data_IF_690088826191
#
_entry.id   IF_690088826191
#
_cell.length_a   1.000
_cell.length_b   1.000
_cell.length_c   1.000
_cell.angle_alpha   90.00
_cell.angle_beta   90.00
_cell.angle_gamma   90.00
#
_symmetry.space_group_name_H-M   'P 1'
#
loop_
_entity.id
_entity.type
_entity.pdbx_description
1 polymer ?
#
# COMPACT_ATOMS: atom_id res chain seq x y z
N UNK A 1 31.66 18.37 55.00
CA UNK A 1 31.13 18.58 53.91
C UNK A 1 31.04 16.73 53.34
N UNK A 2 29.43 16.73 52.75
CA UNK A 2 29.69 14.98 53.16
C UNK A 2 28.88 14.79 51.63
N UNK A 3 29.36 14.16 50.53
CA UNK A 3 28.97 14.61 49.16
C UNK A 3 27.78 13.30 49.09
N UNK A 4 26.85 14.26 48.22
CA UNK A 4 25.29 14.17 47.61
C UNK A 4 25.40 13.18 46.54
N UNK A 5 25.26 11.56 46.80
CA UNK A 5 25.68 10.70 45.86
C UNK A 5 24.34 10.68 45.16
N UNK A 6 24.60 11.25 43.91
CA UNK A 6 23.43 11.07 42.87
C UNK A 6 22.96 9.78 42.60
N UNK A 7 22.01 8.94 42.78
CA UNK A 7 21.66 7.85 42.36
C UNK A 7 20.98 8.36 40.76
N UNK A 8 21.56 7.73 39.99
CA UNK A 8 20.83 7.81 38.84
C UNK A 8 20.07 6.15 38.83
N UNK A 9 19.09 6.07 38.65
CA UNK A 9 18.06 5.19 38.43
C UNK A 9 18.72 4.69 36.75
N UNK A 10 19.24 4.44 36.50
CA UNK A 10 19.17 3.45 34.98
C UNK A 10 17.43 2.43 34.89
N UNK A 11 16.92 3.60 35.15
CA UNK A 11 15.15 2.86 34.25
C UNK A 11 15.95 1.98 33.23
N UNK A 12 15.96 0.56 33.40
CA UNK A 12 16.01 -0.36 32.27
C UNK A 12 14.62 -0.62 31.86
N UNK A 13 14.22 -0.69 30.54
CA UNK A 13 13.34 -1.03 30.11
C UNK A 13 12.83 -2.68 30.33
N UNK A 14 11.99 -3.00 31.35
CA UNK A 14 11.44 -3.80 32.18
C UNK A 14 11.46 -5.02 30.85
N UNK A 15 11.57 -6.46 31.86
CA UNK A 15 10.57 -7.14 30.68
C UNK A 15 8.71 -7.53 30.81
N UNK A 16 7.87 -6.44 31.57
CA UNK A 16 7.25 -5.96 31.24
C UNK A 16 6.76 -5.74 30.34
N UNK A 17 7.46 -5.18 28.99
CA UNK A 17 7.46 -4.56 27.77
C UNK A 17 7.06 -5.65 26.33
N UNK A 18 7.80 -6.96 26.68
CA UNK A 18 7.27 -8.25 25.80
C UNK A 18 5.94 -8.69 26.55
N UNK A 19 5.81 -8.67 27.19
CA UNK A 19 4.17 -9.43 27.89
C UNK A 19 2.80 -8.21 26.62
N UNK A 20 3.31 -6.94 26.92
CA UNK A 20 2.37 -6.14 27.00
C UNK A 20 2.17 -6.18 25.40
N UNK A 21 3.09 -6.09 24.26
CA UNK A 21 3.53 -6.43 23.12
C UNK A 21 2.55 -7.38 22.49
N UNK A 22 2.89 -8.89 23.08
CA UNK A 22 2.35 -10.00 22.90
C UNK A 22 0.63 -10.22 23.03
N UNK A 23 0.24 -9.37 24.39
CA UNK A 23 -1.07 -9.04 24.65
C UNK A 23 -1.69 -8.22 23.88
N UNK A 24 -1.20 -7.44 23.14
CA UNK A 24 -1.28 -6.75 22.08
C UNK A 24 -1.78 -7.11 20.65
N UNK A 25 -0.76 -7.79 20.17
CA UNK A 25 -1.01 -8.59 19.07
C UNK A 25 -2.11 -9.67 19.30
N UNK A 26 -2.27 -10.29 20.58
CA UNK A 26 -3.13 -11.70 20.46
C UNK A 26 -4.99 -10.91 20.67
N UNK A 27 -4.97 -9.44 21.29
CA UNK A 27 -6.03 -8.94 21.18
C UNK A 27 -6.26 -8.58 19.43
N UNK A 28 -5.24 -8.27 18.74
CA UNK A 28 -5.15 -8.01 17.32
C UNK A 28 -6.02 -8.79 16.86
N UNK A 29 -5.39 -10.09 16.97
CA UNK A 29 -5.53 -11.73 16.43
C UNK A 29 -6.90 -12.44 17.16
N UNK A 30 -7.67 -11.99 18.04
CA UNK A 30 -8.56 -11.98 18.25
C UNK A 30 -10.43 -11.24 18.10
N UNK A 31 -9.42 -10.16 17.44
CA UNK A 31 -10.54 -8.97 17.55
C UNK A 31 -10.98 -7.97 18.01
N UNK A 32 -10.30 -8.17 19.36
CA UNK A 32 -10.51 -7.72 20.53
C UNK A 32 -10.20 -6.12 20.27
N UNK A 33 -10.91 -5.26 19.86
CA UNK A 33 -10.66 -4.16 19.70
C UNK A 33 -10.93 -3.20 21.39
N UNK A 34 -11.81 -3.19 21.92
CA UNK A 34 -11.59 -2.39 23.38
C UNK A 34 -10.23 -2.88 24.41
N UNK A 35 -9.87 -4.87 23.88
CA UNK A 35 -8.51 -4.64 25.05
C UNK A 35 -7.58 -3.87 23.90
N UNK A 36 -7.16 -4.41 22.29
CA UNK A 36 -6.36 -3.28 21.86
C UNK A 36 -6.57 -1.83 22.54
N UNK A 37 -7.17 -0.46 22.71
CA UNK A 37 -7.70 0.19 22.60
C UNK A 37 -7.29 0.14 24.17
N UNK A 38 -7.59 -0.57 25.12
CA UNK A 38 -6.99 -0.39 26.64
C UNK A 38 -5.74 -0.59 26.38
N UNK A 39 -5.16 -1.06 26.02
CA UNK A 39 -3.39 -1.10 26.22
C UNK A 39 -2.88 0.18 25.19
N UNK A 40 -3.45 0.95 24.10
CA UNK A 40 -3.52 2.06 23.91
C UNK A 40 -3.64 3.13 24.99
N UNK A 41 -4.16 3.20 25.86
CA UNK A 41 -4.82 4.00 26.83
C UNK A 41 -3.75 3.83 28.16
N UNK A 42 -2.76 2.24 28.57
CA UNK A 42 -1.98 2.12 29.22
C UNK A 42 -0.60 2.40 28.49
N UNK A 43 -0.43 3.01 27.65
CA UNK A 43 0.88 3.43 27.01
C UNK A 43 1.35 3.19 26.29
N UNK A 44 0.85 1.52 25.68
CA UNK A 44 2.15 0.89 24.44
C UNK A 44 2.67 2.10 23.18
N UNK A 45 3.15 2.08 23.00
CA UNK A 45 3.91 3.07 22.01
C UNK A 45 2.77 2.80 20.72
N UNK A 46 2.19 3.62 20.17
CA UNK A 46 1.26 3.39 19.00
C UNK A 46 1.83 3.04 17.93
N UNK A 47 3.21 3.42 17.38
CA UNK A 47 4.36 3.20 16.61
C UNK A 47 4.49 1.82 16.64
N UNK A 48 4.91 0.25 17.99
CA UNK A 48 4.97 -0.54 17.78
C UNK A 48 4.97 -1.47 16.65
N UNK A 49 6.12 -2.09 16.18
CA UNK A 49 6.03 -3.17 14.97
C UNK A 49 6.20 -4.34 15.72
N UNK A 50 5.81 -5.52 14.66
CA UNK A 50 5.84 -6.74 14.76
C UNK A 50 7.16 -7.37 14.45
N UNK A 51 7.35 -8.52 14.28
CA UNK A 51 8.83 -9.46 14.25
C UNK A 51 9.03 -9.10 12.55
N UNK A 52 7.87 -8.46 11.95
CA UNK A 52 8.08 -8.67 10.20
C UNK A 52 8.02 -7.19 10.00
N UNK A 53 8.30 -6.25 11.16
CA UNK A 53 8.68 -4.93 10.71
C UNK A 53 6.50 -4.05 10.76
N UNK A 54 5.57 -4.81 10.99
CA UNK A 54 4.04 -4.37 10.33
C UNK A 54 3.93 -3.67 11.72
N UNK A 55 3.76 -2.34 11.38
CA UNK A 55 2.95 -2.04 12.55
C UNK A 55 1.79 -2.03 13.26
N UNK A 56 1.04 -1.41 14.02
CA UNK A 56 -0.33 -1.25 14.18
C UNK A 56 -1.30 -1.00 13.73
N UNK A 57 -1.45 0.13 12.97
CA UNK A 57 -1.85 0.50 11.40
C UNK A 57 -1.86 -0.66 10.00
N UNK A 58 -0.55 -1.41 9.77
CA UNK A 58 -0.66 -2.39 8.61
C UNK A 58 -1.34 -3.93 9.65
N UNK A 59 -1.63 -3.92 10.81
CA UNK A 59 -2.35 -5.00 11.17
C UNK A 59 -3.74 -4.59 11.64
N UNK A 60 -4.01 -3.05 12.00
CA UNK A 60 -5.75 -2.87 11.48
C UNK A 60 -6.09 -3.47 10.56
N UNK A 61 -5.54 -2.84 9.31
CA UNK A 61 -5.67 -2.76 7.59
C UNK A 61 -5.86 -4.09 8.07
N UNK A 62 -4.62 -5.13 7.83
CA UNK A 62 -4.86 -6.87 7.65
C UNK A 62 -6.25 -7.32 8.15
N UNK A 63 -6.47 -7.27 9.57
CA UNK A 63 -7.33 -7.55 10.71
C UNK A 63 -8.65 -6.87 10.03
N UNK A 64 -8.80 -5.97 9.56
CA UNK A 64 -10.18 -5.38 8.83
C UNK A 64 -10.74 -4.74 9.87
N UNK A 65 -10.10 -4.03 10.96
CA UNK A 65 -10.38 -3.79 11.88
C UNK A 65 -10.00 -1.63 12.02
N UNK A 66 -11.43 -1.72 11.66
CA UNK A 66 -11.57 -0.50 10.93
C UNK A 66 -11.82 0.66 12.14
N UNK A 67 -11.76 0.37 13.36
CA UNK A 67 -12.22 0.64 14.80
C UNK A 67 -11.12 0.92 15.29
N UNK A 68 -9.96 0.12 15.62
CA UNK A 68 -8.35 0.28 15.62
C UNK A 68 -7.86 1.51 14.74
N UNK A 69 -7.97 1.01 13.39
CA UNK A 69 -7.52 2.51 12.49
C UNK A 69 -7.82 3.61 13.13
N UNK A 70 -9.02 3.77 13.11
CA UNK A 70 -9.56 4.90 14.00
C UNK A 70 -9.11 5.59 15.23
N UNK A 71 -8.56 4.61 16.03
CA UNK A 71 -8.19 4.98 17.44
C UNK A 71 -6.37 5.35 17.25
N UNK A 72 -5.71 4.65 16.41
CA UNK A 72 -4.47 4.71 16.12
C UNK A 72 -3.94 6.13 15.20
N UNK A 73 -5.19 6.22 14.59
CA UNK A 73 -5.18 7.85 13.59
C UNK A 73 -5.20 8.77 14.86
N UNK A 74 -6.03 8.55 15.01
CA UNK A 74 -6.59 9.86 16.56
C UNK A 74 -5.20 10.42 17.26
N UNK A 75 -3.83 9.22 17.71
CA UNK A 75 -3.07 8.78 18.21
C UNK A 75 -2.00 8.97 17.28
N UNK A 76 -2.55 10.06 16.01
CA UNK A 76 -1.17 10.22 15.13
C UNK A 76 0.31 9.27 14.75
N UNK A 77 -0.57 7.98 14.73
CA UNK A 77 0.54 6.89 14.68
C UNK A 77 1.24 7.00 12.90
N UNK A 78 2.37 6.82 12.85
CA UNK A 78 3.26 6.92 11.64
C UNK A 78 2.60 6.23 10.71
N UNK A 79 2.19 6.79 9.34
CA UNK A 79 1.60 6.04 8.47
C UNK A 79 2.48 5.76 7.57
N UNK A 80 3.73 6.33 7.02
CA UNK A 80 4.73 5.53 5.81
C UNK A 80 5.67 4.61 6.31
N UNK A 81 5.58 4.08 7.68
CA UNK A 81 6.42 3.09 7.75
C UNK A 81 6.38 2.02 6.81
N UNK A 82 7.93 2.07 6.72
CA UNK A 82 7.91 0.09 5.88
C UNK A 82 7.91 -0.79 6.67
N UNK A 83 7.72 -2.19 6.44
CA UNK A 83 7.74 -3.50 6.57
C UNK A 83 9.05 -3.91 5.93
N UNK A 84 9.05 -5.43 6.47
CA UNK A 84 10.23 -5.78 6.00
C UNK A 84 10.21 -6.27 4.15
N UNK A 85 8.83 -6.29 3.94
CA UNK A 85 8.63 -6.32 2.67
C UNK A 85 8.58 -4.68 1.82
N UNK A 86 8.69 -4.14 2.85
CA UNK A 86 8.84 -2.75 1.93
C UNK A 86 7.73 -2.09 1.88
N UNK A 87 6.52 -2.50 2.55
CA UNK A 87 4.89 -2.27 2.01
C UNK A 87 4.81 -1.54 3.40
N UNK A 88 3.58 -0.47 2.79
CA UNK A 88 2.95 0.48 3.97
C UNK A 88 1.67 -0.03 4.24
N UNK A 89 0.85 0.77 5.31
CA UNK A 89 -0.34 0.26 5.64
C UNK A 89 -1.41 1.03 4.20
N UNK A 90 -1.21 1.49 3.42
CA UNK A 90 -1.69 1.92 2.36
C UNK A 90 -1.36 1.40 1.57
N UNK A 91 0.09 0.94 1.38
CA UNK A 91 0.09 -0.23 0.32
C UNK A 91 -0.88 -1.48 0.25
N UNK A 92 -0.84 -2.31 1.53
CA UNK A 92 -1.60 -3.33 1.82
C UNK A 92 -3.31 -3.00 1.82
N UNK A 93 -3.35 -1.98 2.07
CA UNK A 93 -4.86 -1.28 1.71
C UNK A 93 -5.05 -1.45 0.81
N UNK A 94 -4.34 -0.74 -0.43
CA UNK A 94 -4.89 -0.73 -2.13
C UNK A 94 -5.07 -2.33 -2.62
N UNK A 95 -4.01 -3.01 -1.81
CA UNK A 95 -3.47 -4.47 -2.68
C UNK A 95 -4.86 -5.39 -2.25
N UNK A 96 -5.55 -5.09 -0.91
CA UNK A 96 -6.47 -6.02 -0.56
C UNK A 96 -7.51 -5.08 -1.47
N UNK A 97 -7.75 -4.10 -2.04
CA UNK A 97 -9.21 -3.42 -2.49
C UNK A 97 -10.08 -2.75 -1.68
N UNK A 98 -9.76 -2.71 -0.23
CA UNK A 98 -10.02 -2.66 0.81
C UNK A 98 -10.65 -0.46 0.57
N UNK A 99 -11.07 -0.19 0.04
CA UNK A 99 -11.42 1.58 -0.22
C UNK A 99 -11.50 1.93 1.47
N UNK A 100 -12.21 1.53 2.04
CA UNK A 100 -13.00 2.04 3.01
C UNK A 100 -11.70 2.48 3.99
N UNK A 101 -10.45 1.63 4.00
CA UNK A 101 -8.96 1.49 5.11
C UNK A 101 -8.26 2.70 3.87
N UNK A 102 -8.21 2.84 2.83
CA UNK A 102 -7.23 3.42 1.43
C UNK A 102 -7.60 5.39 1.70
N UNK A 103 -9.04 5.01 2.16
CA UNK A 103 -10.09 6.49 2.24
C UNK A 103 -9.35 7.24 3.21
N UNK A 104 -9.21 6.60 4.76
CA UNK A 104 -8.93 6.80 5.80
C UNK A 104 -7.70 6.83 6.18
N UNK A 105 -6.55 6.15 5.52
CA UNK A 105 -5.23 6.55 5.39
C UNK A 105 -4.73 7.36 4.50
N UNK A 106 -5.72 8.07 3.70
CA UNK A 106 -5.51 8.96 2.61
C UNK A 106 -5.05 10.12 3.01
N UNK A 107 -6.64 10.16 3.95
CA UNK A 107 -7.09 11.37 4.38
C UNK A 107 -6.46 11.81 6.45
N UNK A 108 -6.00 10.69 6.49
CA UNK A 108 -5.05 11.45 7.48
C UNK A 108 -3.46 11.15 6.77
N UNK A 109 -3.00 11.57 5.93
CA UNK A 109 -1.95 12.16 5.20
C UNK A 109 -0.95 11.16 4.58
N UNK A 110 -1.41 9.88 4.57
CA UNK A 110 -0.24 8.56 4.35
C UNK A 110 -0.34 8.91 2.60
N UNK A 111 1.30 9.04 2.14
CA UNK A 111 1.62 8.92 1.29
C UNK A 111 1.34 8.38 0.21
N UNK A 112 0.92 8.86 -1.44
CA UNK A 112 -0.13 8.12 -2.33
C UNK A 112 1.05 7.74 -3.20
N UNK A 113 2.04 8.87 -3.51
CA UNK A 113 3.03 8.45 -4.29
C UNK A 113 4.10 7.89 -3.78
N UNK A 114 4.95 6.90 -3.85
CA UNK A 114 5.83 6.11 -3.19
C UNK A 114 7.18 5.44 -4.97
N UNK A 115 7.90 5.68 -4.72
CA UNK A 115 8.53 4.95 -5.80
C UNK A 115 8.62 3.49 -5.58
N UNK A 116 8.42 2.72 -6.93
CA UNK A 116 8.43 1.37 -7.13
C UNK A 116 6.93 1.20 -6.63
N UNK A 117 6.54 -0.15 -6.47
CA UNK A 117 5.42 -1.06 -6.19
C UNK A 117 4.44 0.44 -5.53
N UNK A 118 3.63 1.75 -6.25
CA UNK A 118 2.75 2.28 -5.72
C UNK A 118 1.50 1.72 -5.11
N UNK A 119 0.69 2.09 -4.08
CA UNK A 119 -0.58 1.94 -4.14
C UNK A 119 -1.89 1.64 -5.60
N UNK A 120 -1.52 2.43 -5.76
CA UNK A 120 -1.98 2.45 -7.54
C UNK A 120 -1.69 1.58 -8.33
N UNK A 121 0.01 0.87 -8.32
CA UNK A 121 -0.17 -0.09 -9.13
C UNK A 121 -0.49 -1.46 -8.28
N UNK A 122 0.08 -1.44 -7.04
CA UNK A 122 -1.02 -2.96 -6.33
C UNK A 122 -3.00 -2.72 -6.50
N UNK A 123 -3.39 -1.81 -6.50
CA UNK A 123 -4.78 -1.75 -6.75
C UNK A 123 -4.55 -2.16 -7.84
N UNK A 124 -4.05 -1.71 -9.19
CA UNK A 124 -4.83 -1.84 -10.37
C UNK A 124 -4.32 -3.39 -11.45
N UNK A 125 -2.63 -3.92 -10.23
CA UNK A 125 -2.64 -5.29 -10.70
C UNK A 125 -3.66 -6.50 -10.13
N UNK A 126 -4.39 -6.29 -8.78
CA UNK A 126 -5.68 -6.45 -8.15
C UNK A 126 -6.91 -6.87 -8.55
N UNK A 127 -6.68 -5.77 -9.35
CA UNK A 127 -8.03 -5.09 -9.94
C UNK A 127 -9.46 -4.09 -9.44
N UNK A 128 -8.77 -3.85 -8.25
CA UNK A 128 -9.83 -3.12 -7.41
C UNK A 128 -9.85 -1.32 -7.98
N UNK A 129 -11.16 -1.29 -9.28
CA UNK A 129 -11.07 -0.33 -9.93
C UNK A 129 -11.01 0.92 -8.93
N UNK A 130 -12.47 0.84 -7.69
CA UNK A 130 -13.25 1.88 -6.90
C UNK A 130 -11.89 2.34 -6.49
N UNK A 131 -10.86 1.60 -5.81
CA UNK A 131 -9.47 2.00 -5.13
C UNK A 131 -8.86 2.74 -5.99
N UNK A 132 -8.44 2.23 -7.45
CA UNK A 132 -7.82 3.20 -8.31
C UNK A 132 -8.72 4.36 -8.67
N UNK A 133 -9.61 4.53 -8.45
CA UNK A 133 -10.47 6.14 -8.96
C UNK A 133 -10.69 6.88 -7.83
N UNK A 134 -10.29 6.23 -6.53
CA UNK A 134 -10.39 6.76 -5.19
C UNK A 134 -8.45 7.77 -5.44
N UNK A 135 -7.58 6.75 -5.80
CA UNK A 135 -6.03 7.00 -5.67
C UNK A 135 -5.70 8.16 -7.09
N UNK A 136 -6.40 7.62 -7.72
CA UNK A 136 -6.36 9.02 -8.98
C UNK A 136 -7.08 10.23 -8.67
N UNK A 137 -8.34 10.68 -8.33
CA UNK A 137 -9.03 11.89 -7.21
C UNK A 137 -8.01 12.20 -6.24
N UNK A 138 -6.82 11.22 -5.67
CA UNK A 138 -6.18 12.10 -4.79
C UNK A 138 -4.51 11.82 -5.08
N UNK A 139 -4.59 12.43 -6.47
CA UNK A 139 -2.48 12.88 -6.92
C UNK A 139 -2.13 11.78 -6.96
N UNK A 140 -2.91 10.13 -7.52
CA UNK A 140 -1.48 9.43 -7.54
C UNK A 140 -0.92 9.55 -9.23
N UNK A 141 0.16 9.50 -8.97
CA UNK A 141 0.82 9.67 -10.38
C UNK A 141 0.62 8.12 -11.15
N UNK A 142 -0.60 8.66 -12.45
CA UNK A 142 -0.99 7.86 -13.36
C UNK A 142 0.28 6.58 -13.69
N UNK A 143 1.00 7.07 -14.71
CA UNK A 143 2.45 6.52 -15.70
C UNK A 143 3.23 6.38 -14.10
N UNK A 144 3.44 6.52 -13.25
CA UNK A 144 4.45 5.70 -12.30
C UNK A 144 4.94 4.81 -12.22
N UNK A 145 6.32 4.72 -12.71
CA UNK A 145 7.14 3.04 -12.73
C UNK A 145 7.53 2.84 -11.85
N UNK A 146 8.02 1.19 -11.48
CA UNK A 146 7.90 0.00 -11.18
C UNK A 146 9.71 0.01 -11.06
N UNK A 147 10.24 -0.66 -10.58
CA UNK A 147 11.44 -0.69 -10.59
C UNK A 147 12.36 -1.51 -11.92
N UNK A 148 11.08 -2.19 -12.78
CA UNK A 148 11.53 -2.89 -14.08
C UNK A 148 11.10 -1.76 -15.18
N UNK A 149 10.58 -0.37 -14.96
CA UNK A 149 9.62 0.36 -15.77
C UNK A 149 8.23 0.06 -16.02
N UNK A 150 7.72 -0.82 -15.58
CA UNK A 150 6.33 -0.92 -15.51
C UNK A 150 5.36 -0.11 -15.09
N UNK A 151 3.81 0.02 -15.19
CA UNK A 151 2.87 0.75 -15.35
C UNK A 151 1.85 0.21 -14.62
N UNK A 152 0.96 0.95 -13.88
CA UNK A 152 -0.27 0.30 -13.39
C UNK A 152 -1.52 -0.47 -14.33
N UNK A 153 -1.21 0.58 -15.61
CA UNK A 153 -1.78 -0.03 -16.79
C UNK A 153 -1.32 -1.71 -17.61
N UNK A 154 -0.11 -1.71 -17.30
CA UNK A 154 0.12 -2.78 -17.66
C UNK A 154 -0.07 -4.04 -17.20
N UNK A 155 -0.07 -3.57 -15.73
CA UNK A 155 -0.77 -4.59 -15.04
C UNK A 155 -2.10 -5.14 -14.94
N UNK A 156 -2.41 -4.10 -14.70
CA UNK A 156 -4.17 -4.20 -14.67
C UNK A 156 -4.58 -5.02 -16.43
N UNK A 157 -3.54 -4.58 -17.64
CA UNK A 157 -3.58 -4.97 -18.99
C UNK A 157 -3.51 -6.88 -19.14
N UNK A 158 -2.38 -7.27 -18.21
CA UNK A 158 -1.76 -8.38 -18.10
C UNK A 158 -3.18 -9.43 -17.41
N UNK A 159 -3.78 -9.01 -16.17
CA UNK A 159 -4.41 -9.53 -15.41
C UNK A 159 -5.49 -9.63 -15.56
N UNK A 160 -6.33 -8.83 -16.82
CA UNK A 160 -7.42 -9.46 -17.46
C UNK A 160 -8.03 -8.04 -16.56
N UNK A 161 -7.62 -7.09 -15.83
CA UNK A 161 -8.66 -6.37 -15.47
C UNK A 161 -9.16 -4.94 -16.19
N UNK A 162 -10.40 -5.10 -16.79
CA UNK A 162 -11.02 -4.61 -18.07
C UNK A 162 -11.66 -3.50 -17.63
N UNK A 163 -12.23 -3.20 -16.32
CA UNK A 163 -12.81 -1.93 -15.64
C UNK A 163 -11.18 -0.85 -15.22
N UNK A 164 -10.03 -1.78 -14.75
CA UNK A 164 -9.47 -0.82 -13.93
C UNK A 164 -8.76 0.09 -15.46
N UNK A 165 -8.32 -1.05 -16.44
CA UNK A 165 -7.53 -0.41 -18.07
C UNK A 165 -8.48 0.86 -18.10
N UNK A 166 -9.93 0.56 -18.10
CA UNK A 166 -10.87 1.65 -18.47
C UNK A 166 -10.72 3.19 -17.73
N UNK A 167 -10.74 2.86 -16.55
CA UNK A 167 -9.90 3.73 -14.83
C UNK A 167 -9.10 4.44 -15.59
N UNK A 168 -8.35 3.72 -16.12
CA UNK A 168 -6.05 4.57 -15.85
C UNK A 168 -6.77 5.16 -17.87
N UNK A 169 -6.80 4.23 -18.72
CA UNK A 169 -7.04 5.33 -20.38
C UNK A 169 -8.35 6.70 -19.71
N UNK A 170 -9.40 6.52 -19.04
CA UNK A 170 -9.84 7.42 -18.79
C UNK A 170 -9.36 8.76 -18.30
N UNK A 171 -8.38 8.32 -17.10
CA UNK A 171 -7.74 9.91 -16.63
C UNK A 171 -6.46 9.93 -17.13
N UNK A 172 -6.22 9.38 -18.59
CA UNK A 172 -5.11 9.82 -19.54
C UNK A 172 -3.71 9.10 -19.44
N UNK A 173 -4.04 8.11 -18.79
CA UNK A 173 -2.64 6.90 -18.84
C UNK A 173 -2.38 6.73 -19.79
N UNK A 174 -0.80 6.77 -20.47
CA UNK A 174 -0.51 6.82 -21.26
C UNK A 174 -0.03 5.38 -21.84
N UNK A 175 -0.68 4.39 -22.80
CA UNK A 175 -0.58 3.60 -22.93
C UNK A 175 0.37 3.03 -23.85
N UNK A 176 1.74 3.95 -24.05
CA UNK A 176 2.64 3.35 -25.22
C UNK A 176 3.87 3.49 -24.03
N UNK A 177 3.92 3.71 -23.27
CA UNK A 177 4.83 3.87 -22.04
C UNK A 177 5.09 2.38 -22.13
N UNK A 178 6.71 1.96 -22.34
CA UNK A 178 7.30 0.65 -22.77
C UNK A 178 8.34 0.57 -21.24
N UNK A 179 8.27 -0.74 -20.78
CA UNK A 179 9.28 -1.11 -19.51
C UNK A 179 10.52 -1.39 -19.95
N UNK A 180 11.07 -2.17 -19.52
CA UNK A 180 12.40 -1.92 -19.23
C UNK A 180 13.08 -3.08 -20.61
N UNK A 181 12.01 -4.40 -20.62
CA UNK A 181 11.93 -5.03 -22.19
C UNK A 181 11.54 -4.65 -23.48
N UNK A 182 10.99 -3.42 -23.29
CA UNK A 182 10.35 -2.73 -24.26
C UNK A 182 9.06 -2.94 -24.64
N UNK A 183 8.28 -3.34 -23.54
CA UNK A 183 7.03 -3.86 -23.88
C UNK A 183 5.76 -2.94 -22.91
N UNK A 184 4.61 -2.63 -23.84
CA UNK A 184 3.97 -1.89 -23.80
C UNK A 184 2.60 -2.54 -22.55
N UNK A 185 1.69 -2.12 -22.77
CA UNK A 185 0.59 -2.49 -21.79
C UNK A 185 -0.37 -3.27 -22.91
N UNK A 186 -0.06 -2.67 -24.50
CA UNK A 186 -0.73 -3.65 -25.56
C UNK A 186 0.20 -5.21 -25.77
N UNK A 187 0.99 -5.24 -25.56
CA UNK A 187 1.86 -6.41 -24.97
C UNK A 187 1.83 -6.98 -24.13
N UNK A 188 1.30 -6.41 -23.07
CA UNK A 188 1.21 -7.53 -21.54
C UNK A 188 -0.25 -8.02 -21.90
N UNK A 189 -1.68 -7.22 -22.25
CA UNK A 189 -2.51 -7.57 -22.40
C UNK A 189 -2.26 -9.17 -23.68
N UNK A 190 -1.80 -8.89 -24.32
CA UNK A 190 -1.41 -9.71 -25.54
C UNK A 190 -1.14 -11.30 -24.84
N UNK A 191 -0.33 -10.99 -23.94
CA UNK A 191 0.54 -12.01 -23.23
C UNK A 191 -0.54 -12.60 -22.14
N UNK A 192 -1.36 -12.15 -21.96
CA UNK A 192 -2.54 -12.30 -20.77
C UNK A 192 -4.14 -12.88 -21.61
N UNK A 193 -3.81 -13.00 -22.80
CA UNK A 193 -4.70 -13.54 -23.66
C UNK A 193 -6.08 -12.53 -23.54
N UNK A 194 -6.24 -11.03 -23.31
CA UNK A 194 -7.01 -10.63 -22.84
C UNK A 194 -7.76 -9.79 -24.08
N UNK A 195 -8.15 -10.31 -24.94
CA UNK A 195 -8.65 -9.40 -26.53
C UNK A 195 -9.64 -8.48 -26.16
N UNK A 196 -10.77 -8.36 -25.28
CA UNK A 196 -11.41 -7.09 -25.09
C UNK A 196 -10.18 -5.53 -24.72
N UNK A 197 -8.85 -5.73 -23.36
CA UNK A 197 -8.50 -5.37 -23.28
C UNK A 197 -7.23 -4.24 -24.41
N UNK A 198 -6.97 -5.51 -25.50
CA UNK A 198 -6.39 -5.42 -26.54
C UNK A 198 -6.89 -4.40 -27.51
N UNK A 199 -8.84 -4.83 -27.75
CA UNK A 199 -9.27 -3.62 -28.59
C UNK A 199 -9.13 -2.09 -27.85
N UNK A 200 -9.48 -2.60 -26.48
CA UNK A 200 -9.64 -1.16 -25.58
C UNK A 200 -8.24 -0.07 -26.00
N UNK A 201 -6.93 -0.98 -25.96
CA UNK A 201 -6.12 -0.26 -25.84
C UNK A 201 -5.60 -0.13 -27.16
N UNK A 202 -5.41 -0.32 -28.55
CA UNK A 202 -5.88 0.29 -29.76
C UNK A 202 -6.34 1.08 -29.78
N UNK A 203 -7.81 1.17 -29.51
CA UNK A 203 -9.14 1.94 -29.56
C UNK A 203 -8.18 3.42 -28.71
N UNK A 204 -7.30 3.26 -27.79
CA UNK A 204 -6.70 4.55 -27.25
C UNK A 204 -5.34 5.34 -27.68
N UNK A 205 -5.04 4.57 -28.56
CA UNK A 205 -3.67 4.36 -29.77
C UNK A 205 -2.49 3.55 -28.72
N UNK A 206 -3.04 2.73 -28.33
CA UNK A 206 -1.77 2.51 -27.63
C UNK A 206 -1.44 1.08 -28.67
N UNK A 207 0.20 0.96 -28.87
CA UNK A 207 0.82 0.20 -29.77
C UNK A 207 2.02 -0.92 -29.06
N UNK A 208 2.46 -1.76 -30.34
CA UNK A 208 3.48 -3.01 -29.25
C UNK A 208 4.69 -2.28 -29.44
N UNK A 209 5.20 -2.16 -28.34
CA UNK A 209 6.49 -1.56 -28.01
C UNK A 209 7.80 -2.20 -28.91
N UNK A 210 7.68 -3.86 -29.15
CA UNK A 210 8.30 -5.10 -30.02
C UNK A 210 8.38 -4.62 -31.55
N UNK A 211 7.73 -3.73 -31.91
CA UNK A 211 7.13 -3.05 -33.35
C UNK A 211 8.05 -2.49 -33.50
N UNK A 212 8.70 -1.60 -32.44
CA UNK A 212 9.01 -0.07 -32.47
C UNK A 212 10.80 -0.30 -32.72
N UNK A 213 11.63 -2.00 -32.39
CA UNK A 213 12.64 -1.52 -32.77
C UNK A 213 13.24 -2.24 -34.02
N UNK A 214 14.04 -1.13 -34.67
CA UNK A 214 14.56 -1.25 -36.40
C UNK A 214 15.33 -2.95 -35.81
N UNK A 215 14.51 -3.32 -36.87
CA UNK A 215 15.63 -4.62 -37.21
C UNK A 215 16.94 -4.54 -37.64
N UNK A 216 18.16 -4.86 -37.26
CA UNK A 216 19.19 -4.83 -36.87
C UNK A 216 19.88 -5.69 -38.51
#
# INVERSE_FOLDING_TARGET
MKPIALLFALLLPTLASAGVYDDMLNALRAGDTPAAVALLNRGVDVNTVDVEGNTLVMLAVRENNAELLDQLLLRRARLNVRNRNGDTALRLAAFDGKLPFVQRLVEAGAEVNMYGWSPLSYAAFNGHAPVVDYLLRRGAEIDAKTENGSTALMFAARNGHLAVVESLLKAQADPNIANESGETALDWAGKGNNSDIVQRLRAAGGVSGKAAAPSK
#
